data_IF_611262262134
#
_entry.id   IF_611262262134
#
_cell.length_a   1.000
_cell.length_b   1.000
_cell.length_c   1.000
_cell.angle_alpha   90.00
_cell.angle_beta   90.00
_cell.angle_gamma   90.00
#
_symmetry.space_group_name_H-M   'P 1'
#
loop_
_entity.id
_entity.type
_entity.pdbx_description
1 polymer ?
#
# COMPACT_ATOMS: atom_id res chain seq x y z
N UNK A 1 10.92 -15.12 -37.59
CA UNK A 1 11.33 -16.38 -37.84
C UNK A 1 10.71 -17.46 -37.88
N UNK A 2 10.29 -18.31 -38.88
CA UNK A 2 9.67 -19.49 -38.47
C UNK A 2 10.12 -20.46 -37.37
N UNK A 3 9.88 -21.00 -36.46
CA UNK A 3 10.96 -21.71 -35.25
C UNK A 3 9.52 -22.85 -35.77
N UNK A 4 10.56 -23.90 -35.16
CA UNK A 4 9.80 -25.40 -35.18
C UNK A 4 9.34 -25.34 -34.00
N UNK A 5 8.18 -26.41 -33.18
CA UNK A 5 7.35 -26.97 -32.09
C UNK A 5 8.32 -26.31 -30.94
N UNK A 6 7.92 -25.88 -29.40
CA UNK A 6 8.89 -25.36 -28.86
C UNK A 6 8.13 -24.74 -27.44
N UNK A 7 8.71 -24.76 -26.23
CA UNK A 7 8.00 -24.75 -24.98
C UNK A 7 7.12 -23.28 -25.49
N UNK A 8 7.51 -22.27 -26.13
CA UNK A 8 6.98 -21.52 -26.25
C UNK A 8 5.74 -21.44 -26.91
N UNK A 9 6.09 -22.07 -28.34
CA UNK A 9 4.40 -22.72 -28.86
C UNK A 9 3.64 -23.31 -28.02
N UNK A 10 3.66 -24.66 -26.86
CA UNK A 10 2.97 -24.98 -26.93
C UNK A 10 2.38 -23.74 -25.00
N UNK A 11 3.42 -22.76 -24.58
CA UNK A 11 2.62 -21.95 -23.97
C UNK A 11 1.42 -21.08 -24.60
N UNK A 12 1.89 -20.48 -26.01
CA UNK A 12 1.02 -19.82 -26.79
C UNK A 12 -0.74 -20.63 -26.55
N UNK A 13 -0.37 -22.15 -27.22
CA UNK A 13 -1.66 -23.25 -27.48
C UNK A 13 -2.48 -23.22 -25.78
N UNK A 14 -1.71 -23.17 -24.68
CA UNK A 14 -2.58 -22.95 -23.47
C UNK A 14 -3.04 -21.34 -23.01
N UNK A 15 -2.33 -20.41 -23.63
CA UNK A 15 -2.95 -19.15 -23.31
C UNK A 15 -4.05 -18.60 -24.57
N UNK A 16 -4.37 -19.74 -25.73
CA UNK A 16 -5.11 -19.60 -26.53
C UNK A 16 -6.23 -20.26 -25.91
N UNK A 17 -5.90 -21.72 -25.68
CA UNK A 17 -7.49 -22.32 -25.26
C UNK A 17 -7.72 -21.94 -23.64
N UNK A 18 -7.22 -21.24 -23.30
CA UNK A 18 -7.57 -20.55 -21.99
C UNK A 18 -8.53 -19.39 -22.18
N UNK A 19 -8.30 -18.35 -23.15
CA UNK A 19 -8.80 -17.62 -23.37
C UNK A 19 -10.46 -17.30 -24.72
N UNK A 20 -10.25 -18.95 -25.24
CA UNK A 20 -11.31 -19.09 -26.24
C UNK A 20 -12.23 -19.93 -24.97
N UNK A 21 -12.07 -20.56 -23.85
CA UNK A 21 -13.03 -20.85 -23.12
C UNK A 21 -13.76 -19.96 -21.94
N UNK A 22 -12.74 -18.86 -21.77
CA UNK A 22 -13.23 -17.75 -20.90
C UNK A 22 -13.59 -16.35 -21.32
N UNK A 23 -13.54 -16.39 -22.36
CA UNK A 23 -13.82 -14.83 -23.27
C UNK A 23 -14.39 -15.39 -24.61
N UNK A 24 -15.32 -14.08 -25.11
CA UNK A 24 -15.92 -14.18 -26.76
C UNK A 24 -14.43 -13.81 -27.57
N UNK A 25 -13.95 -15.07 -28.41
CA UNK A 25 -12.79 -14.89 -29.25
C UNK A 25 -13.89 -15.15 -30.55
N UNK A 26 -14.00 -13.83 -31.47
CA UNK A 26 -14.46 -14.57 -33.14
C UNK A 26 -13.67 -15.30 -34.08
N UNK A 27 -15.13 -16.23 -34.26
CA UNK A 27 -14.54 -17.06 -35.07
C UNK A 27 -14.83 -16.51 -36.63
N UNK A 28 -13.76 -16.70 -37.25
CA UNK A 28 -13.31 -16.03 -39.15
C UNK A 28 -13.24 -17.79 -40.10
N UNK A 29 -14.23 -17.89 -40.62
CA UNK A 29 -14.13 -19.03 -41.38
C UNK A 29 -13.49 -20.28 -41.10
N UNK A 30 -14.55 -20.46 -39.57
CA UNK A 30 -14.00 -22.11 -38.64
C UNK A 30 -12.70 -22.11 -38.00
N UNK A 31 -12.21 -20.61 -37.98
CA UNK A 31 -11.19 -20.73 -36.83
C UNK A 31 -11.35 -19.65 -36.33
N UNK A 32 -10.75 -19.00 -35.04
CA UNK A 32 -10.69 -18.76 -33.76
C UNK A 32 -9.87 -16.81 -34.41
N UNK A 33 -10.31 -15.73 -34.06
CA UNK A 33 -9.20 -14.82 -35.04
C UNK A 33 -8.21 -14.58 -33.83
N UNK A 34 -6.87 -14.49 -34.71
CA UNK A 34 -5.68 -14.23 -33.45
C UNK A 34 -5.90 -12.60 -32.57
N UNK A 35 -4.95 -12.55 -31.45
CA UNK A 35 -5.16 -11.87 -30.36
C UNK A 35 -6.12 -11.92 -29.31
N UNK A 36 -6.05 -11.12 -28.37
CA UNK A 36 -7.14 -11.29 -27.13
C UNK A 36 -7.75 -9.95 -27.15
N UNK A 37 -9.18 -9.80 -26.81
CA UNK A 37 -9.97 -8.87 -27.14
C UNK A 37 -9.77 -7.67 -26.35
N UNK A 38 -10.07 -6.40 -26.44
CA UNK A 38 -9.33 -5.27 -25.37
C UNK A 38 -10.72 -5.30 -24.17
N UNK A 39 -10.28 -5.09 -22.86
CA UNK A 39 -11.27 -4.96 -21.96
C UNK A 39 -12.32 -4.27 -21.90
N UNK A 40 -11.98 -3.24 -23.05
CA UNK A 40 -13.33 -2.09 -23.56
C UNK A 40 -14.52 -3.07 -23.92
N UNK A 41 -13.96 -3.96 -24.73
CA UNK A 41 -15.27 -4.72 -25.65
C UNK A 41 -15.28 -6.54 -24.51
N UNK A 42 -14.67 -6.38 -23.46
CA UNK A 42 -14.88 -7.82 -23.36
C UNK A 42 -14.72 -7.68 -21.19
N UNK A 43 -15.69 -7.80 -21.19
CA UNK A 43 -16.57 -7.54 -19.86
C UNK A 43 -15.52 -8.49 -18.65
N UNK A 44 -14.91 -9.54 -19.18
CA UNK A 44 -14.58 -10.44 -18.20
C UNK A 44 -12.94 -10.04 -17.70
N UNK A 45 -12.44 -9.62 -18.84
CA UNK A 45 -11.21 -8.65 -19.06
C UNK A 45 -10.67 -7.64 -18.27
N UNK A 46 -12.23 -6.68 -18.88
CA UNK A 46 -11.95 -5.62 -17.60
C UNK A 46 -12.76 -5.87 -16.19
N UNK A 47 -13.10 -6.92 -15.91
CA UNK A 47 -13.15 -7.43 -14.28
C UNK A 47 -11.97 -7.77 -13.81
N UNK A 48 -11.41 -8.90 -14.53
CA UNK A 48 -10.15 -9.77 -14.75
C UNK A 48 -8.92 -9.24 -15.17
N UNK A 49 -8.11 -8.34 -14.63
CA UNK A 49 -7.16 -7.54 -15.49
C UNK A 49 -5.31 -8.21 -15.50
N UNK A 50 -5.15 -9.28 -14.30
CA UNK A 50 -4.50 -10.22 -14.11
C UNK A 50 -4.78 -11.18 -14.93
N UNK A 51 -5.80 -11.84 -15.06
CA UNK A 51 -6.36 -12.70 -16.23
C UNK A 51 -6.09 -12.18 -17.70
N UNK A 52 -6.30 -11.07 -17.80
CA UNK A 52 -6.12 -10.24 -19.56
C UNK A 52 -4.25 -10.30 -19.71
N UNK A 53 -3.74 -9.83 -18.60
CA UNK A 53 -2.19 -9.49 -18.75
C UNK A 53 -1.70 -11.31 -18.71
N UNK A 54 -1.92 -12.05 -17.89
CA UNK A 54 -2.03 -13.19 -18.16
C UNK A 54 -1.75 -14.15 -19.74
N UNK A 55 -3.34 -13.89 -20.23
CA UNK A 55 -3.70 -13.93 -21.92
C UNK A 55 -2.84 -13.28 -22.60
N UNK A 56 -2.52 -12.16 -22.35
CA UNK A 56 -1.35 -11.17 -23.43
C UNK A 56 0.05 -12.03 -23.41
N UNK A 57 0.20 -12.08 -21.84
CA UNK A 57 1.98 -12.66 -21.86
C UNK A 57 2.25 -14.35 -22.58
N UNK A 58 0.91 -14.96 -22.29
CA UNK A 58 1.37 -16.42 -22.98
C UNK A 58 1.06 -15.99 -24.28
N UNK A 59 0.33 -15.28 -24.83
CA UNK A 59 -0.04 -15.01 -26.38
C UNK A 59 0.84 -14.59 -26.83
N UNK A 60 1.60 -13.33 -26.67
CA UNK A 60 2.93 -12.66 -26.82
C UNK A 60 3.22 -13.38 -28.94
N UNK A 61 3.47 -12.39 -29.63
CA UNK A 61 3.56 -12.82 -30.87
C UNK A 61 5.12 -13.32 -30.98
N UNK A 62 6.04 -12.35 -30.01
CA UNK A 62 7.17 -12.90 -29.64
C UNK A 62 7.71 -13.82 -28.69
N UNK A 63 8.28 -15.20 -29.16
CA UNK A 63 7.86 -15.88 -27.68
C UNK A 63 9.01 -15.60 -27.11
N UNK A 64 9.90 -14.86 -27.05
CA UNK A 64 10.57 -14.82 -25.89
C UNK A 64 10.61 -13.54 -25.42
N UNK A 65 9.20 -13.14 -25.15
CA UNK A 65 8.41 -12.52 -24.19
C UNK A 65 6.89 -13.17 -23.59
N UNK A 66 6.99 -14.70 -24.27
CA UNK A 66 5.99 -15.53 -23.25
C UNK A 66 7.03 -16.09 -21.78
N UNK A 67 5.97 -16.43 -21.25
CA UNK A 67 6.50 -17.59 -20.22
C UNK A 67 7.08 -18.16 -20.81
N UNK A 68 8.79 -18.66 -19.74
CA UNK A 68 9.87 -19.14 -19.92
C UNK A 68 9.68 -21.10 -20.37
N UNK A 69 8.51 -20.96 -18.93
CA UNK A 69 8.11 -22.42 -19.04
C UNK A 69 6.78 -22.89 -18.46
N UNK A 70 6.38 -24.01 -18.72
CA UNK A 70 5.11 -24.44 -18.36
C UNK A 70 4.55 -24.07 -16.59
N UNK A 71 5.86 -24.77 -15.85
CA UNK A 71 5.73 -24.11 -14.33
C UNK A 71 5.52 -22.42 -13.65
N UNK A 72 6.34 -21.68 -14.52
CA UNK A 72 6.43 -20.65 -14.10
C UNK A 72 4.63 -19.84 -14.82
N UNK A 73 4.32 -20.15 -15.99
CA UNK A 73 2.99 -20.03 -16.32
C UNK A 73 1.76 -20.70 -15.40
N UNK A 74 2.36 -22.15 -14.72
CA UNK A 74 1.09 -22.59 -13.49
C UNK A 74 1.24 -21.66 -12.67
N UNK A 75 2.78 -21.35 -12.12
CA UNK A 75 2.66 -20.53 -11.10
C UNK A 75 2.17 -19.25 -10.89
N UNK A 76 1.95 -18.31 -12.46
CA UNK A 76 1.43 -17.17 -12.39
C UNK A 76 -0.45 -17.54 -12.60
N UNK A 77 -0.54 -18.45 -13.44
CA UNK A 77 -2.20 -18.76 -13.52
C UNK A 77 -2.57 -18.95 -12.10
N UNK A 78 -1.92 -19.78 -11.07
CA UNK A 78 -2.83 -20.45 -9.84
C UNK A 78 -2.93 -18.66 -8.70
N UNK A 79 -1.77 -17.45 -9.23
CA UNK A 79 -1.81 -16.61 -8.45
C UNK A 79 -3.22 -15.99 -9.16
N UNK A 80 -3.62 -15.63 -10.50
CA UNK A 80 -4.72 -15.36 -10.78
C UNK A 80 -6.00 -15.79 -10.32
N UNK A 81 -5.95 -17.28 -10.22
CA UNK A 81 -7.32 -17.97 -9.90
C UNK A 81 -7.40 -17.40 -8.69
N UNK A 82 -6.64 -17.27 -7.54
CA UNK A 82 -7.10 -17.06 -6.05
C UNK A 82 -7.45 -15.63 -6.11
N UNK A 83 -6.90 -14.45 -6.95
CA UNK A 83 -7.70 -12.58 -7.08
C UNK A 83 -8.98 -13.30 -7.54
N UNK A 84 -9.26 -14.26 -8.75
CA UNK A 84 -10.60 -14.63 -9.17
C UNK A 84 -11.40 -14.90 -8.20
N UNK A 85 -11.23 -15.90 -7.28
CA UNK A 85 -11.54 -16.52 -6.12
C UNK A 85 -12.18 -15.55 -5.15
N UNK A 86 -10.96 -14.90 -4.66
CA UNK A 86 -11.30 -14.08 -4.02
C UNK A 86 -11.92 -12.88 -4.24
N UNK A 87 -12.14 -12.24 -5.46
CA UNK A 87 -13.22 -11.73 -6.14
C UNK A 87 -14.63 -11.76 -5.82
N UNK A 88 -15.10 -13.54 -6.31
CA UNK A 88 -16.10 -13.73 -6.35
C UNK A 88 -16.77 -14.23 -5.35
N UNK A 89 -15.87 -15.15 -4.23
CA UNK A 89 -16.34 -15.75 -2.78
C UNK A 89 -16.52 -14.53 -2.14
N UNK A 90 -15.33 -13.22 -1.87
CA UNK A 90 -15.29 -12.78 -0.63
C UNK A 90 -14.37 -12.92 0.46
N UNK A 91 -13.73 -14.02 0.19
CA UNK A 91 -12.77 -14.66 1.21
C UNK A 91 -11.68 -14.67 0.53
N UNK A 92 -10.39 -14.18 1.19
CA UNK A 92 -9.09 -14.40 1.65
C UNK A 92 -8.42 -15.79 0.49
N UNK A 93 -7.55 -15.64 -0.41
CA UNK A 93 -6.76 -17.04 -1.01
C UNK A 93 -5.37 -16.35 -0.98
N UNK A 94 -4.95 -16.61 0.25
CA UNK A 94 -3.26 -15.87 0.61
C UNK A 94 -2.45 -17.12 -0.03
N UNK A 95 -1.13 -17.15 -0.33
CA UNK A 95 -0.09 -17.71 -0.89
C UNK A 95 1.14 -16.98 -0.96
N UNK A 96 2.13 -17.85 -0.23
CA UNK A 96 3.53 -17.37 -0.03
C UNK A 96 3.97 -17.65 -1.43
N UNK A 97 4.55 -16.34 -1.85
CA UNK A 97 4.90 -16.39 -3.28
C UNK A 97 6.32 -17.21 -3.39
N UNK A 98 6.88 -17.94 -4.38
CA UNK A 98 7.69 -18.59 -4.84
C UNK A 98 8.76 -17.95 -5.26
N UNK A 99 8.67 -16.90 -5.74
CA UNK A 99 9.83 -15.74 -6.51
C UNK A 99 9.62 -14.50 -5.68
N UNK A 100 8.90 -13.62 -4.70
CA UNK A 100 9.44 -12.83 -3.59
C UNK A 100 9.43 -13.31 -2.28
N UNK A 101 9.87 -12.52 -1.36
CA UNK A 101 9.82 -13.04 0.09
C UNK A 101 8.68 -12.08 0.80
N UNK A 102 8.42 -12.37 1.79
CA UNK A 102 7.01 -12.07 2.48
C UNK A 102 7.84 -10.63 2.51
N UNK A 103 6.94 -9.75 2.62
CA UNK A 103 6.90 -8.49 3.36
C UNK A 103 8.10 -8.30 4.10
N UNK A 104 8.90 -7.64 4.10
CA UNK A 104 9.68 -7.08 5.51
C UNK A 104 9.20 -5.99 6.68
N UNK A 105 8.11 -5.01 5.83
CA UNK A 105 7.93 -4.81 7.14
C UNK A 105 6.42 -4.17 6.44
N UNK A 106 5.79 -3.12 6.94
CA UNK A 106 4.77 -2.19 6.60
C UNK A 106 5.07 -1.16 6.81
N UNK A 107 3.96 -0.40 5.57
CA UNK A 107 4.16 0.93 5.34
C UNK A 107 2.86 2.02 5.11
N UNK A 108 3.02 3.01 5.36
CA UNK A 108 1.19 3.30 5.30
C UNK A 108 0.34 3.01 6.43
N UNK A 109 0.71 2.73 7.44
CA UNK A 109 0.41 2.34 8.69
C UNK A 109 0.00 3.48 10.16
N UNK A 110 0.93 4.28 9.96
CA UNK A 110 0.92 5.45 10.63
C UNK A 110 0.81 6.87 10.47
N UNK A 111 0.72 6.94 9.47
CA UNK A 111 0.97 8.31 8.66
C UNK A 111 0.18 9.63 8.88
N UNK A 112 -1.33 8.60 8.66
CA UNK A 112 -2.47 9.47 9.06
C UNK A 112 -2.88 9.49 10.93
N UNK A 113 -2.90 8.36 11.41
CA UNK A 113 -3.08 8.41 12.86
C UNK A 113 -1.75 9.25 13.68
N UNK A 114 -0.44 8.95 13.10
CA UNK A 114 0.62 9.43 13.90
C UNK A 114 0.55 11.31 13.70
N UNK A 115 -0.60 12.04 13.17
CA UNK A 115 -0.53 13.54 13.10
C UNK A 115 -1.54 13.72 14.89
N UNK A 116 -2.02 13.01 15.55
CA UNK A 116 -2.30 12.84 16.10
C UNK A 116 -1.27 13.03 17.65
N UNK A 117 -0.36 12.44 16.96
CA UNK A 117 0.96 12.32 18.56
C UNK A 117 1.38 14.03 18.62
N UNK A 118 1.05 14.62 18.04
CA UNK A 118 1.47 16.70 18.30
C UNK A 118 0.55 16.58 19.70
N UNK A 119 -0.81 16.22 19.83
CA UNK A 119 -0.86 16.14 20.89
C UNK A 119 -0.31 15.43 22.23
N UNK A 120 0.56 14.63 21.94
CA UNK A 120 1.62 13.70 23.30
C UNK A 120 2.75 14.29 23.29
N UNK A 121 3.62 15.02 22.06
CA UNK A 121 5.14 15.17 22.01
C UNK A 121 5.53 17.22 21.76
N UNK A 122 3.92 17.52 20.76
CA UNK A 122 3.78 18.92 20.46
C UNK A 122 4.79 18.65 18.96
N UNK A 123 4.92 17.77 18.35
CA UNK A 123 6.03 17.64 17.58
C UNK A 123 4.49 17.59 15.94
N UNK A 124 4.25 18.37 15.16
CA UNK A 124 3.88 17.63 14.07
C UNK A 124 4.46 17.08 12.60
N UNK A 125 3.34 16.33 12.65
CA UNK A 125 3.81 15.01 11.34
C UNK A 125 3.30 15.09 10.50
N UNK A 126 3.76 14.86 8.74
CA UNK A 126 3.46 14.74 7.84
C UNK A 126 2.01 13.49 7.74
N UNK A 127 1.20 13.62 7.22
CA UNK A 127 0.44 12.36 6.34
C UNK A 127 0.75 11.77 5.55
N UNK A 128 2.31 12.10 4.23
CA UNK A 128 2.62 11.62 3.35
C UNK A 128 3.30 10.69 3.58
N UNK A 129 3.37 9.55 2.56
CA UNK A 129 3.65 8.08 2.60
C UNK A 129 5.52 8.95 2.21
N UNK A 130 6.41 8.08 2.55
CA UNK A 130 7.69 7.65 2.66
C UNK A 130 7.95 6.96 1.60
N UNK A 131 8.68 7.40 0.62
CA UNK A 131 9.41 6.50 -0.55
C UNK A 131 10.47 5.57 0.23
N UNK A 132 11.34 6.24 0.77
CA UNK A 132 12.23 5.54 1.98
C UNK A 132 11.35 4.25 2.59
N UNK A 133 9.98 4.08 3.39
CA UNK A 133 9.44 3.39 3.77
C UNK A 133 8.86 2.09 2.89
N UNK A 134 7.97 2.68 1.70
CA UNK A 134 7.67 1.61 0.91
C UNK A 134 8.86 0.47 0.25
N UNK A 135 9.72 1.25 -0.24
CA UNK A 135 10.69 0.43 -0.81
C UNK A 135 11.96 -0.26 0.20
N UNK A 136 11.45 -0.04 1.92
CA UNK A 136 11.73 -1.15 2.38
C UNK A 136 11.06 -2.35 3.24
N UNK A 137 9.80 -1.50 2.96
CA UNK A 137 8.61 -3.00 3.21
C UNK A 137 8.51 -3.61 2.00
N UNK A 138 8.19 -3.40 0.60
CA UNK A 138 8.36 -4.37 -0.51
C UNK A 138 9.40 -5.38 -0.15
N UNK A 139 8.52 -6.59 -0.91
CA UNK A 139 9.59 -7.48 -0.82
C UNK A 139 10.80 -7.54 -1.89
N UNK A 140 11.89 -8.61 -1.76
CA UNK A 140 12.87 -8.97 -2.41
C UNK A 140 12.47 -9.98 -3.50
N UNK A 141 13.16 -9.48 -4.18
CA UNK A 141 13.29 -11.36 -5.66
C UNK A 141 13.86 -12.05 -4.68
N UNK A 142 13.75 -13.37 -4.89
CA UNK A 142 14.30 -14.63 -4.36
C UNK A 142 14.99 -15.50 -5.43
N UNK A 143 15.82 -15.79 -5.30
CA UNK A 143 16.61 -16.46 -5.73
C UNK A 143 15.92 -18.33 -6.22
N UNK A 144 15.45 -19.28 -7.47
CA UNK A 144 15.58 -20.19 -7.57
C UNK A 144 15.97 -20.97 -6.71
N UNK A 145 15.76 -22.10 -5.67
CA UNK A 145 16.64 -22.85 -4.93
C UNK A 145 16.84 -24.00 -5.57
N UNK A 146 16.40 -24.31 -6.88
CA UNK A 146 16.66 -25.29 -7.87
C UNK A 146 18.08 -24.91 -8.70
N UNK A 147 18.57 -23.26 -8.50
CA UNK A 147 20.22 -22.93 -9.06
C UNK A 147 21.10 -23.36 -8.48
N UNK A 148 22.09 -23.51 -8.78
CA UNK A 148 23.77 -23.65 -8.57
C UNK A 148 23.83 -22.77 -7.58
N UNK A 149 23.65 -21.58 -7.95
CA UNK A 149 24.43 -20.10 -7.19
C UNK A 149 23.84 -19.81 -6.07
N UNK A 150 22.57 -20.23 -5.72
CA UNK A 150 21.64 -20.26 -4.68
C UNK A 150 22.33 -20.86 -3.12
N UNK A 151 22.98 -21.81 -3.34
CA UNK A 151 23.74 -22.44 -1.88
C UNK A 151 25.15 -21.32 -1.83
N UNK A 152 25.73 -21.04 -2.99
CA UNK A 152 27.24 -20.19 -2.85
C UNK A 152 26.47 -18.86 -2.06
N UNK A 153 25.37 -18.37 -2.48
CA UNK A 153 25.29 -16.94 -2.34
C UNK A 153 24.33 -16.79 -1.14
N UNK A 154 23.83 -17.91 -0.42
CA UNK A 154 23.16 -18.28 0.83
C UNK A 154 23.07 -16.83 2.10
N UNK A 155 24.93 -17.13 1.98
CA UNK A 155 25.25 -16.06 3.33
C UNK A 155 24.96 -14.59 2.94
N UNK A 156 24.70 -14.15 1.78
CA UNK A 156 24.63 -12.66 1.34
C UNK A 156 22.84 -12.27 1.92
N UNK A 157 22.47 -13.01 2.62
CA UNK A 157 21.20 -12.52 3.58
C UNK A 157 21.27 -12.42 5.02
N UNK A 158 22.27 -11.41 4.83
CA UNK A 158 22.48 -11.18 6.42
C UNK A 158 21.48 -9.70 6.47
N UNK A 159 20.89 -9.36 7.57
CA UNK A 159 20.52 -8.55 8.40
C UNK A 159 20.99 -7.27 8.29
N UNK A 160 22.48 -6.78 8.42
CA UNK A 160 23.24 -6.39 8.62
C UNK A 160 23.69 -5.82 6.97
N UNK A 161 23.60 -4.77 6.38
CA UNK A 161 23.98 -4.60 4.68
C UNK A 161 25.40 -4.45 4.62
N UNK A 162 26.06 -3.77 5.38
CA UNK A 162 28.11 -4.68 4.90
C UNK A 162 28.39 -5.82 4.99
N UNK A 163 27.53 -6.13 5.98
CA UNK A 163 28.25 -7.42 6.51
C UNK A 163 27.65 -8.76 5.26
N UNK A 164 26.77 -8.38 4.26
CA UNK A 164 25.65 -8.65 3.25
C UNK A 164 26.90 -8.36 1.87
N UNK A 165 27.01 -7.21 1.97
CA UNK A 165 28.44 -7.19 0.64
C UNK A 165 29.40 -7.95 0.88
N UNK A 166 30.12 -7.33 2.32
CA UNK A 166 31.66 -8.46 2.41
C UNK A 166 31.37 -10.23 2.49
N UNK A 167 29.84 -10.56 2.46
CA UNK A 167 29.70 -11.97 1.91
C UNK A 167 29.78 -11.92 0.47
N UNK A 168 28.67 -10.98 0.05
CA UNK A 168 29.14 -11.32 -1.85
C UNK A 168 30.53 -10.92 -2.40
N UNK A 169 31.02 -10.53 -1.86
CA UNK A 169 32.98 -10.22 -2.14
C UNK A 169 33.56 -11.59 -2.21
N UNK A 170 32.86 -12.12 -0.38
CA UNK A 170 33.52 -13.44 -0.60
C UNK A 170 32.86 -14.63 -1.30
N UNK A 171 31.94 -14.48 -1.70
CA UNK A 171 31.41 -15.31 -2.86
C UNK A 171 31.81 -15.43 -4.04
N UNK A 172 32.19 -14.00 -4.89
CA UNK A 172 32.77 -13.98 -5.83
C UNK A 172 34.40 -14.53 -5.42
N UNK A 173 35.00 -13.93 -4.82
CA UNK A 173 36.33 -14.76 -4.33
C UNK A 173 36.54 -16.21 -4.05
N UNK A 174 35.27 -16.73 -3.65
CA UNK A 174 35.14 -18.35 -4.16
C UNK A 174 34.92 -18.94 -4.99
N UNK A 175 33.78 -18.08 -6.00
CA UNK A 175 33.86 -18.66 -7.19
C UNK A 175 34.85 -18.32 -8.44
N UNK A 176 35.99 -17.38 -8.06
CA UNK A 176 36.38 -17.78 -9.09
C UNK A 176 38.15 -18.74 -8.81
N UNK A 177 37.90 -19.03 -7.38
CA UNK A 177 39.17 -20.26 -7.30
C UNK A 177 38.26 -21.74 -6.99
N UNK A 178 37.06 -21.64 -7.79
CA UNK A 178 36.45 -22.67 -7.41
C UNK A 178 36.78 -23.95 -9.21
N UNK A 179 37.37 -25.26 -8.29
CA UNK A 179 37.52 -26.17 -9.21
C UNK A 179 36.09 -26.59 -10.05
N UNK A 180 36.26 -26.01 -11.22
CA UNK A 180 34.95 -26.08 -12.39
C UNK A 180 34.57 -24.69 -12.84
N UNK A 181 34.83 -23.98 -12.38
CA UNK A 181 34.42 -22.45 -12.56
C UNK A 181 32.95 -22.17 -11.66
N UNK A 182 32.75 -21.30 -11.88
CA UNK A 182 31.09 -20.32 -11.09
C UNK A 182 30.58 -20.89 -12.39
N UNK A 183 29.23 -21.74 -11.69
CA UNK A 183 27.70 -21.38 -12.17
C UNK A 183 27.51 -20.48 -13.23
N UNK A 184 26.97 -20.77 -14.22
CA UNK A 184 26.56 -19.86 -15.47
C UNK A 184 25.63 -18.26 -15.27
N UNK A 185 24.82 -19.21 -14.12
CA UNK A 185 24.03 -17.84 -13.45
C UNK A 185 24.76 -16.89 -12.14
N UNK A 186 26.08 -17.51 -12.04
CA UNK A 186 26.39 -16.78 -10.62
C UNK A 186 26.94 -15.37 -10.65
N UNK A 187 27.07 -15.12 -11.82
CA UNK A 187 27.64 -13.76 -11.88
C UNK A 187 26.51 -12.69 -11.77
N UNK A 188 25.39 -13.22 -12.65
CA UNK A 188 23.71 -12.40 -12.53
C UNK A 188 23.74 -12.10 -10.69
N UNK A 189 23.51 -13.07 -10.91
CA UNK A 189 22.81 -13.72 -8.82
C UNK A 189 23.62 -13.18 -8.60
N UNK A 190 25.05 -13.02 -8.12
CA UNK A 190 25.60 -12.22 -7.26
C UNK A 190 25.53 -10.61 -7.89
N UNK A 191 25.18 -10.30 -8.43
CA UNK A 191 25.16 -8.67 -9.24
C UNK A 191 23.65 -8.34 -8.52
N UNK A 192 22.61 -8.94 -8.90
CA UNK A 192 21.44 -8.72 -8.12
C UNK A 192 21.86 -9.05 -6.41
N UNK A 193 21.87 -9.23 -6.46
CA UNK A 193 22.59 -9.48 -4.23
C UNK A 193 23.29 -8.19 -3.99
N UNK A 194 23.95 -7.84 -4.40
CA UNK A 194 24.96 -6.74 -4.69
C UNK A 194 23.91 -5.29 -4.79
N UNK A 195 23.69 -5.56 -5.45
CA UNK A 195 22.33 -4.61 -5.93
C UNK A 195 21.25 -3.84 -4.98
N UNK A 196 21.07 -5.49 -4.23
CA UNK A 196 20.06 -5.35 -3.28
C UNK A 196 20.56 -5.21 -2.10
N UNK A 197 21.97 -5.69 -1.66
CA UNK A 197 22.81 -4.82 -0.77
C UNK A 197 23.13 -2.97 -0.77
N UNK A 198 23.25 -2.37 -1.90
CA UNK A 198 23.52 -1.55 -1.87
C UNK A 198 22.18 -0.20 -2.06
N UNK A 199 20.88 -0.86 -1.66
CA UNK A 199 19.64 -0.31 -1.38
C UNK A 199 19.42 -0.08 -0.31
N UNK A 200 19.68 -1.31 0.54
CA UNK A 200 19.22 -1.84 1.64
C UNK A 200 20.27 -0.47 2.36
N UNK A 201 21.67 0.04 1.79
CA UNK A 201 22.96 0.90 2.15
C UNK A 201 22.61 2.20 1.92
N UNK A 202 21.18 2.37 1.13
CA UNK A 202 20.75 3.99 0.47
C UNK A 202 21.65 4.16 -0.23
N UNK A 203 22.19 3.71 -1.66
CA UNK A 203 23.09 4.24 -2.38
C UNK A 203 22.75 3.49 -3.78
N UNK A 204 21.51 4.26 -4.32
CA UNK A 204 21.02 3.88 -5.26
C UNK A 204 21.40 4.05 -6.89
N UNK A 205 22.68 5.31 -6.91
CA UNK A 205 23.46 5.39 -7.89
C UNK A 205 24.26 4.33 -8.18
N UNK A 206 24.78 3.35 -7.20
CA UNK A 206 25.97 2.17 -6.98
C UNK A 206 24.99 1.29 -7.65
N UNK A 207 23.54 0.69 -7.51
CA UNK A 207 22.62 -0.06 -7.33
C UNK A 207 22.46 0.28 -8.67
N UNK A 208 22.41 1.29 -9.48
CA UNK A 208 22.23 1.30 -10.77
C UNK A 208 23.52 0.83 -11.76
N UNK A 209 24.29 1.26 -11.04
CA UNK A 209 25.63 1.15 -12.59
C UNK A 209 25.68 -0.49 -12.29
N UNK A 210 25.62 -0.99 -11.11
CA UNK A 210 25.90 -2.66 -10.90
C UNK A 210 24.76 -3.46 -12.26
N UNK A 211 23.66 -2.48 -12.32
CA UNK A 211 22.17 -3.27 -12.99
C UNK A 211 22.64 -2.83 -13.94
N UNK A 212 23.03 -1.51 -14.84
CA UNK A 212 23.39 -1.25 -15.99
C UNK A 212 24.33 -2.04 -16.96
N UNK A 213 25.18 -2.64 -15.68
CA UNK A 213 26.27 -3.25 -16.34
C UNK A 213 25.59 -5.25 -16.78
N UNK A 214 24.44 -5.51 -16.13
CA UNK A 214 24.12 -6.96 -16.08
C UNK A 214 23.25 -6.76 -17.47
N UNK A 215 24.06 -7.59 -18.10
CA UNK A 215 23.61 -8.19 -19.47
C UNK A 215 22.70 -8.66 -19.97
N UNK A 216 22.16 -9.86 -18.99
CA UNK A 216 21.03 -10.33 -18.85
C UNK A 216 19.65 -9.55 -18.74
N UNK A 217 19.06 -9.25 -18.84
CA UNK A 217 17.26 -8.50 -18.66
C UNK A 217 16.07 -9.85 -18.20
N UNK A 218 15.71 -9.59 -16.78
CA UNK A 218 14.68 -10.25 -16.55
C UNK A 218 13.58 -9.68 -16.13
N UNK A 219 12.35 -10.04 -15.16
CA UNK A 219 11.77 -9.12 -14.10
C UNK A 219 12.47 -8.18 -13.07
N UNK A 220 13.76 -9.29 -12.81
CA UNK A 220 14.39 -8.67 -11.53
C UNK A 220 14.77 -7.47 -11.73
N UNK A 221 15.47 -6.85 -13.40
CA UNK A 221 16.42 -6.27 -13.46
C UNK A 221 15.05 -4.65 -13.69
N UNK A 222 13.70 -5.18 -14.01
CA UNK A 222 13.03 -4.14 -13.51
C UNK A 222 12.39 -3.83 -12.69
N UNK A 223 12.16 -4.66 -11.29
CA UNK A 223 11.73 -5.02 -10.22
C UNK A 223 12.69 -3.89 -9.54
N UNK A 224 13.90 -3.87 -9.43
CA UNK A 224 15.31 -3.19 -9.20
C UNK A 224 15.32 -1.85 -9.81
N UNK A 225 15.32 -1.33 -11.21
CA UNK A 225 15.33 -0.40 -11.65
C UNK A 225 13.88 0.36 -10.99
N UNK A 226 13.04 -0.35 -10.80
CA UNK A 226 11.76 0.53 -9.86
C UNK A 226 11.83 0.51 -8.30
N UNK A 227 12.64 0.07 -7.88
CA UNK A 227 12.91 0.35 -6.24
C UNK A 227 14.02 1.34 -6.55
N UNK A 228 15.12 1.48 -7.24
CA UNK A 228 16.39 2.61 -7.54
C UNK A 228 15.45 3.99 -7.59
N UNK A 229 14.83 3.81 -8.80
CA UNK A 229 13.49 4.65 -9.02
C UNK A 229 12.54 5.73 -8.36
N UNK A 230 12.59 4.58 -7.32
CA UNK A 230 11.59 5.48 -5.93
C UNK A 230 12.56 5.82 -4.95
N UNK A 231 13.52 5.50 -4.91
CA UNK A 231 14.68 5.95 -3.90
C UNK A 231 14.95 7.43 -4.49
N UNK A 232 15.07 7.43 -5.64
CA UNK A 232 15.37 8.77 -6.60
C UNK A 232 14.23 9.57 -6.48
N UNK A 233 13.27 9.05 -6.16
CA UNK A 233 11.85 10.08 -6.47
C UNK A 233 10.96 10.19 -7.99
N UNK A 234 11.60 9.45 -8.75
CA UNK A 234 11.47 9.20 -10.06
C UNK A 234 10.08 8.37 -10.06
N UNK A 235 9.37 8.66 -9.49
CA UNK A 235 8.01 8.28 -9.26
C UNK A 235 7.00 7.27 -10.57
N UNK A 236 7.08 7.91 -11.95
CA UNK A 236 6.51 7.85 -12.91
C UNK A 236 7.62 6.54 -13.53
N UNK A 237 8.92 6.51 -13.70
CA UNK A 237 9.83 5.15 -13.96
C UNK A 237 9.52 4.68 -12.99
N UNK A 238 9.48 4.85 -11.55
CA UNK A 238 9.00 3.59 -10.87
C UNK A 238 8.08 2.96 -10.87
N UNK A 239 6.59 3.38 -11.20
CA UNK A 239 5.53 2.91 -11.77
C UNK A 239 5.70 1.82 -13.12
N UNK A 240 6.61 2.46 -14.19
CA UNK A 240 6.46 1.69 -15.30
C UNK A 240 7.20 0.21 -15.00
N UNK A 241 8.02 0.89 -14.28
CA UNK A 241 9.19 -0.92 -14.08
C UNK A 241 8.84 -1.35 -13.20
N UNK A 242 7.59 -1.11 -12.24
CA UNK A 242 7.08 -2.28 -11.88
C UNK A 242 5.60 -2.70 -12.50
N UNK A 243 5.23 -2.14 -13.45
CA UNK A 243 3.93 -2.59 -14.36
C UNK A 243 4.86 -3.12 -15.41
N UNK A 244 6.29 -3.40 -15.92
CA UNK A 244 6.80 -4.16 -16.44
C UNK A 244 6.79 -5.56 -15.95
N UNK A 245 7.34 -5.45 -14.08
CA UNK A 245 7.14 -6.85 -13.93
C UNK A 245 5.52 -7.42 -13.51
N UNK A 246 4.74 -6.98 -13.36
CA UNK A 246 3.41 -6.83 -13.15
C UNK A 246 3.02 -7.47 -14.82
N UNK A 247 3.16 -6.98 -15.95
CA UNK A 247 3.25 -7.55 -17.13
C UNK A 247 4.10 -9.36 -17.04
N UNK A 248 5.16 -9.27 -16.85
CA UNK A 248 5.85 -10.92 -16.77
C UNK A 248 4.83 -11.70 -15.44
N UNK A 249 4.84 -11.06 -14.50
CA UNK A 249 4.28 -11.71 -13.35
C UNK A 249 3.15 -11.46 -12.92
N UNK A 250 1.94 -11.76 -13.41
CA UNK A 250 0.60 -11.33 -13.15
C UNK A 250 -0.16 -11.71 -12.02
N UNK A 251 -0.10 -13.41 -11.75
CA UNK A 251 0.02 -13.53 -10.46
C UNK A 251 0.45 -12.93 -9.27
N UNK A 252 1.51 -12.05 -9.15
CA UNK A 252 1.87 -11.92 -7.94
C UNK A 252 1.41 -10.64 -7.29
N UNK A 253 1.23 -10.55 -5.82
CA UNK A 253 1.09 -9.50 -5.08
C UNK A 253 1.77 -8.31 -4.99
N UNK A 254 3.21 -8.94 -5.41
CA UNK A 254 4.30 -7.70 -4.52
C UNK A 254 4.31 -6.82 -5.90
N UNK A 255 3.82 -7.26 -7.66
CA UNK A 255 4.02 -5.46 -8.17
C UNK A 255 2.68 -4.85 -8.27
N UNK A 256 1.82 -5.75 -7.97
CA UNK A 256 0.28 -4.88 -7.44
C UNK A 256 0.54 -3.87 -6.27
N UNK A 257 1.34 -4.27 -5.03
CA UNK A 257 1.53 -3.47 -4.30
C UNK A 257 2.62 -2.18 -4.44
N UNK A 258 3.42 -2.63 -5.08
CA UNK A 258 4.19 -1.20 -5.70
C UNK A 258 3.59 -0.45 -6.59
N UNK A 259 3.14 -1.11 -7.10
CA UNK A 259 2.03 -0.04 -8.66
C UNK A 259 1.15 0.64 -7.72
N UNK A 260 0.68 0.27 -6.70
CA UNK A 260 -0.39 1.01 -5.95
C UNK A 260 0.54 2.48 -4.92
N UNK A 261 1.28 1.77 -4.51
CA UNK A 261 2.60 3.05 -3.21
C UNK A 261 2.77 3.61 -4.29
N UNK A 262 3.59 3.84 -5.71
CA UNK A 262 4.26 4.54 -6.42
C UNK A 262 2.50 5.53 -7.21
N UNK A 263 1.60 4.77 -7.28
CA UNK A 263 0.43 5.63 -7.78
C UNK A 263 0.17 6.37 -6.68
N UNK A 264 0.23 6.29 -5.84
CA UNK A 264 -0.30 6.89 -4.53
C UNK A 264 1.11 8.45 -4.31
N UNK A 265 2.10 7.99 -4.80
CA UNK A 265 3.21 8.69 -4.17
C UNK A 265 3.45 10.03 -5.54
N UNK A 266 2.88 9.59 -6.85
CA UNK A 266 2.90 10.49 -8.04
C UNK A 266 1.66 11.70 -7.49
N UNK A 267 0.94 11.32 -6.98
CA UNK A 267 -0.37 12.15 -6.31
C UNK A 267 0.21 12.95 -5.40
N UNK A 268 0.48 12.42 -4.80
CA UNK A 268 1.75 13.25 -3.35
C UNK A 268 2.67 14.31 -3.98
N UNK A 269 3.18 14.41 -4.63
CA UNK A 269 4.82 14.95 -5.23
C UNK A 269 4.69 15.46 -6.62
N UNK A 270 3.54 15.06 -7.76
CA UNK A 270 3.34 16.08 -8.67
C UNK A 270 2.20 16.13 -9.40
N UNK A 271 1.97 17.24 -9.80
CA UNK A 271 0.66 18.08 -10.41
C UNK A 271 0.69 16.87 -11.87
N UNK A 272 -0.24 15.89 -11.84
CA UNK A 272 -0.40 14.83 -12.58
C UNK A 272 -1.90 15.46 -13.41
N UNK A 273 -1.45 15.59 -14.81
CA UNK A 273 -2.40 16.10 -15.82
C UNK A 273 -3.77 15.44 -15.40
N UNK A 274 -3.73 13.91 -15.23
CA UNK A 274 -4.87 13.11 -14.50
C UNK A 274 -4.63 12.57 -13.05
N UNK A 275 -5.08 13.45 -12.07
CA UNK A 275 -5.16 12.81 -10.63
C UNK A 275 -6.05 11.61 -10.85
N UNK A 276 -7.32 11.35 -11.59
CA UNK A 276 -8.38 10.95 -11.37
C UNK A 276 -7.91 9.47 -11.85
N UNK A 277 -6.98 9.03 -12.61
CA UNK A 277 -6.58 8.09 -13.30
C UNK A 277 -5.37 7.28 -12.27
N UNK A 278 -4.61 8.15 -11.18
CA UNK A 278 -3.24 7.33 -10.90
C UNK A 278 -4.28 6.80 -9.46
N UNK A 279 -5.58 7.76 -8.76
CA UNK A 279 -6.18 7.60 -7.66
C UNK A 279 -6.95 5.91 -8.15
N UNK A 280 -8.09 6.10 -8.66
CA UNK A 280 -8.24 4.53 -9.55
C UNK A 280 -7.10 3.71 -9.80
N UNK A 281 -6.06 3.50 -10.28
CA UNK A 281 -4.89 2.84 -10.27
C UNK A 281 -4.56 2.43 -8.92
N UNK A 282 -4.57 3.03 -8.03
CA UNK A 282 -4.32 3.02 -6.45
C UNK A 282 -5.39 2.09 -5.88
N UNK A 283 -6.39 2.67 -6.05
CA UNK A 283 -7.38 2.19 -4.94
C UNK A 283 -7.48 0.83 -5.51
N UNK A 284 -7.75 0.46 -7.38
CA UNK A 284 -7.63 -0.72 -7.96
C UNK A 284 -6.65 -1.78 -7.18
N UNK A 285 -5.34 -1.57 -7.46
CA UNK A 285 -4.43 -2.46 -7.09
C UNK A 285 -4.47 -2.41 -5.61
N UNK A 286 -4.52 -1.76 -4.53
CA UNK A 286 -4.86 -1.73 -2.81
C UNK A 286 -6.35 -2.52 -2.76
N UNK A 287 -7.33 -2.58 -3.40
CA UNK A 287 -8.60 -3.26 -3.43
C UNK A 287 -7.81 -4.69 -3.71
N UNK A 288 -7.34 -5.17 -4.82
CA UNK A 288 -6.91 -6.90 -5.31
C UNK A 288 -5.83 -7.36 -3.94
N UNK A 289 -5.03 -6.59 -3.49
CA UNK A 289 -3.67 -7.11 -3.22
C UNK A 289 -5.08 -7.15 -1.36
N UNK A 290 -5.83 -6.62 -1.22
CA UNK A 290 -5.93 -6.26 0.22
C UNK A 290 -7.51 -7.42 0.44
N UNK A 291 -7.86 -8.03 -0.87
CA UNK A 291 -8.95 -8.96 -1.24
C UNK A 291 -8.54 -10.49 -0.97
N UNK A 292 -7.42 -10.30 -1.69
CA UNK A 292 -6.67 -11.69 -2.03
C UNK A 292 -5.99 -12.17 -0.96
N UNK A 293 -5.13 -11.52 -0.12
CA UNK A 293 -3.73 -11.22 1.14
C UNK A 293 -4.20 -10.21 2.05
N UNK A 294 -4.98 -10.65 3.60
CA UNK A 294 -5.24 -9.74 4.37
C UNK A 294 -4.15 -9.59 5.44
N UNK A 295 -3.09 -10.71 5.20
CA UNK A 295 -1.89 -10.32 5.40
C UNK A 295 -0.94 -8.93 5.33
N UNK A 296 -1.44 -8.28 3.84
CA UNK A 296 -0.76 -7.94 3.66
C UNK A 296 -1.39 -5.62 3.92
N UNK A 297 -1.26 -5.32 5.45
CA UNK A 297 -1.91 -4.51 5.60
C UNK A 297 -1.58 -3.05 5.08
N UNK A 298 -0.64 -2.86 4.53
CA UNK A 298 -0.09 -1.60 3.88
C UNK A 298 -1.60 -1.33 2.65
N UNK A 299 -2.12 -2.44 2.21
CA UNK A 299 -3.02 -2.65 1.19
C UNK A 299 -4.24 -1.94 1.84
N UNK A 300 -4.54 -2.29 2.58
CA UNK A 300 -5.91 -2.09 4.12
C UNK A 300 -5.97 -0.66 3.98
N UNK A 301 -4.63 0.18 4.09
CA UNK A 301 -4.18 1.07 4.72
C UNK A 301 -4.62 2.04 3.37
N UNK A 302 -3.66 1.55 2.53
CA UNK A 302 -3.64 2.33 1.38
C UNK A 302 -5.15 2.38 0.77
N UNK A 303 -5.91 1.19 0.69
CA UNK A 303 -7.88 1.14 0.18
C UNK A 303 -8.14 2.54 0.86
N UNK A 304 -7.97 2.67 2.46
CA UNK A 304 -8.63 3.44 3.11
C UNK A 304 -8.97 4.55 3.03
N UNK A 305 -7.30 4.91 2.36
CA UNK A 305 -6.71 6.34 2.46
C UNK A 305 -7.18 6.65 0.72
N UNK A 306 -7.48 5.93 -0.24
CA UNK A 306 -8.03 6.21 -1.61
C UNK A 306 -9.48 6.23 -1.54
N UNK A 307 -9.66 5.76 -0.51
CA UNK A 307 -12.01 5.95 -0.60
C UNK A 307 -11.71 6.93 0.48
N UNK A 308 -11.24 7.26 1.31
CA UNK A 308 -11.46 8.46 1.84
C UNK A 308 -11.38 9.82 1.40
N UNK A 309 -9.97 9.67 0.25
CA UNK A 309 -10.07 11.00 -0.51
C UNK A 309 -10.82 11.17 -1.38
N UNK A 310 -11.59 9.48 -1.81
CA UNK A 310 -12.81 9.69 -2.52
C UNK A 310 -14.22 10.02 -2.11
N UNK A 311 -14.03 10.58 -0.50
CA UNK A 311 -15.51 11.08 0.41
C UNK A 311 -16.04 9.29 0.42
N UNK A 312 -15.72 8.15 -0.02
CA UNK A 312 -16.15 7.16 0.71
C UNK A 312 -15.99 6.07 2.05
N UNK A 313 -16.19 7.42 2.66
CA UNK A 313 -15.40 7.30 4.34
C UNK A 313 -16.09 5.75 4.87
N UNK A 314 -17.46 5.41 4.93
CA UNK A 314 -17.80 4.13 5.48
C UNK A 314 -17.07 2.96 4.62
N UNK A 315 -16.71 2.58 3.71
CA UNK A 315 -15.83 1.93 2.79
C UNK A 315 -14.33 1.77 3.17
N UNK A 316 -13.87 3.25 3.39
CA UNK A 316 -12.80 3.16 4.15
C UNK A 316 -12.18 2.49 5.32
N UNK A 317 -13.22 2.83 6.51
CA UNK A 317 -13.62 2.39 7.47
C UNK A 317 -13.68 0.39 7.53
N UNK A 318 -14.58 0.56 6.97
CA UNK A 318 -14.86 -1.10 6.83
C UNK A 318 -13.48 -1.74 6.27
N UNK A 319 -12.40 -1.19 4.84
CA UNK A 319 -11.52 -1.84 4.90
C UNK A 319 -10.22 -1.93 6.28
N UNK A 320 -10.82 -0.59 7.05
CA UNK A 320 -9.50 -0.81 8.14
C UNK A 320 -10.15 -2.04 8.96
N UNK A 321 -11.76 -1.93 9.03
CA UNK A 321 -12.55 -2.94 10.42
C UNK A 321 -11.93 -4.19 9.74
N UNK A 322 -11.71 -4.59 8.25
CA UNK A 322 -11.29 -6.06 8.11
C UNK A 322 -10.07 -6.46 8.85
N UNK A 323 -8.99 -5.54 9.36
CA UNK A 323 -7.87 -5.79 9.67
C UNK A 323 -7.95 -7.10 10.66
N UNK A 324 -7.40 -7.72 10.59
CA UNK A 324 -7.50 -9.23 11.57
C UNK A 324 -6.70 -8.41 12.82
N UNK A 325 -7.71 -8.93 14.06
CA UNK A 325 -7.33 -8.61 15.57
C UNK A 325 -5.68 -9.12 15.78
N UNK A 326 -5.49 -10.47 15.26
CA UNK A 326 -3.64 -10.81 15.47
C UNK A 326 -2.66 -9.98 14.62
N UNK A 327 -2.90 -9.01 13.73
CA UNK A 327 -2.59 -8.03 13.17
C UNK A 327 -1.56 -6.81 13.82
N UNK A 328 -0.35 -7.06 14.40
CA UNK A 328 0.50 -5.93 15.36
C UNK A 328 -0.10 -4.67 14.91
N UNK A 329 -0.96 -4.19 13.77
CA UNK A 329 -1.78 -3.15 13.61
C UNK A 329 -3.10 -2.54 13.10
N UNK A 330 -3.62 -4.21 13.93
CA UNK A 330 -4.78 -4.18 14.63
C UNK A 330 -5.74 -2.47 14.96
N UNK A 331 -4.76 -1.84 16.37
CA UNK A 331 -5.26 -1.09 17.42
C UNK A 331 -4.98 0.27 16.25
N UNK A 332 -4.14 0.24 15.39
CA UNK A 332 -3.63 1.19 14.82
C UNK A 332 -4.96 1.44 13.90
N UNK A 333 -5.57 0.26 13.21
CA UNK A 333 -6.43 0.47 11.83
C UNK A 333 -7.45 0.99 12.59
N UNK A 334 -8.24 0.57 13.81
CA UNK A 334 -9.43 0.67 15.11
C UNK A 334 -8.91 2.25 15.11
N UNK A 335 -7.90 2.88 15.45
CA UNK A 335 -7.53 4.62 15.78
C UNK A 335 -7.88 5.30 14.34
N UNK A 336 -7.08 4.48 13.52
CA UNK A 336 -7.51 5.27 11.87
C UNK A 336 -8.95 5.57 11.40
N UNK A 337 -9.40 4.34 11.74
CA UNK A 337 -10.80 4.34 11.71
C UNK A 337 -11.52 5.36 12.22
N UNK A 338 -11.35 5.82 13.54
CA UNK A 338 -11.73 6.92 14.37
C UNK A 338 -11.49 8.16 13.48
N UNK A 339 -10.33 8.08 13.46
CA UNK A 339 -9.74 9.47 12.94
C UNK A 339 -10.49 9.92 11.37
N UNK A 340 -10.59 9.19 10.62
CA UNK A 340 -11.25 9.02 9.09
C UNK A 340 -12.55 9.36 9.51
N UNK A 341 -13.58 8.95 10.28
CA UNK A 341 -14.87 9.60 10.56
C UNK A 341 -15.23 11.15 10.98
N UNK A 342 -13.69 10.99 11.07
CA UNK A 342 -14.02 12.70 12.03
C UNK A 342 -13.44 13.77 10.87
N UNK A 343 -12.61 13.48 10.09
CA UNK A 343 -11.85 13.99 9.48
C UNK A 343 -11.67 13.99 8.02
N UNK A 344 -12.53 12.94 8.00
CA UNK A 344 -12.20 12.52 6.06
C UNK A 344 -13.63 13.34 5.41
N UNK A 345 -13.45 14.42 4.51
CA UNK A 345 -14.64 15.40 3.82
C UNK A 345 -15.36 14.19 2.74
N UNK A 346 -17.06 14.60 2.76
CA UNK A 346 -17.34 14.07 1.94
C UNK A 346 -16.79 14.72 0.15
N UNK A 347 -16.86 13.67 -0.34
CA UNK A 347 -16.37 14.74 -1.98
C UNK A 347 -17.45 15.22 -2.70
N UNK A 348 -17.29 16.75 -2.88
CA UNK A 348 -18.31 17.41 -3.39
C UNK A 348 -18.59 16.86 -4.86
N UNK A 349 -19.48 16.50 -5.53
CA UNK A 349 -20.01 16.52 -7.24
C UNK A 349 -19.51 17.49 -7.66
N UNK A 350 -18.51 18.32 -8.02
CA UNK A 350 -18.20 19.24 -8.70
C UNK A 350 -16.43 20.09 -8.51
N UNK A 351 -15.89 19.62 -7.84
CA UNK A 351 -15.06 20.54 -7.37
C UNK A 351 -13.59 19.82 -8.20
N UNK A 352 -13.78 18.95 -9.81
CA UNK A 352 -12.72 18.51 -10.43
C UNK A 352 -11.85 19.43 -10.75
N UNK A 353 -12.47 21.11 -10.90
CA UNK A 353 -11.70 22.00 -12.30
C UNK A 353 -10.97 23.39 -11.50
N UNK A 354 -10.33 23.05 -10.09
CA UNK A 354 -9.30 24.36 -9.65
C UNK A 354 -8.60 24.00 -9.58
N UNK A 355 -7.57 23.22 -9.80
CA UNK A 355 -6.03 23.34 -9.47
C UNK A 355 -5.32 24.48 -9.28
N UNK A 356 -5.70 24.99 -8.04
CA UNK A 356 -5.25 26.20 -7.09
C UNK A 356 -4.84 25.58 -5.74
N UNK A 357 -3.26 25.02 -6.17
CA UNK A 357 -2.54 25.28 -5.14
C UNK A 357 -2.66 24.47 -3.52
N UNK A 358 -2.66 23.25 -3.03
CA UNK A 358 -2.49 22.31 -1.90
C UNK A 358 -2.00 23.44 -0.43
N UNK A 359 -2.62 24.54 -0.38
CA UNK A 359 -2.56 25.02 1.08
C UNK A 359 -2.90 23.97 1.59
N UNK A 360 -1.60 23.42 2.83
CA UNK A 360 -2.07 22.97 3.73
C UNK A 360 -2.97 23.50 4.37
N UNK A 361 -4.31 23.23 4.36
CA UNK A 361 -5.29 23.41 5.19
C UNK A 361 -5.27 22.46 6.07
N UNK A 362 -4.60 22.51 7.37
CA UNK A 362 -4.91 21.71 8.61
C UNK A 362 -6.67 21.34 8.73
N UNK A 363 -6.32 19.91 8.66
CA UNK A 363 -7.70 18.59 8.47
C UNK A 363 -8.46 19.29 9.13
N UNK A 364 -9.67 20.42 8.51
CA UNK A 364 -10.40 21.38 9.47
C UNK A 364 -11.56 20.58 9.37
N UNK A 365 -11.66 20.05 10.51
CA UNK A 365 -13.12 19.03 10.39
C UNK A 365 -14.42 19.93 10.40
N UNK A 366 -15.25 19.63 9.04
CA UNK A 366 -16.34 20.45 8.79
C UNK A 366 -17.33 20.24 9.41
N UNK A 367 -17.42 20.69 10.85
CA UNK A 367 -18.47 20.08 11.53
C UNK A 367 -20.02 20.61 11.08
N UNK A 368 -20.19 21.40 9.75
CA UNK A 368 -21.37 21.41 9.40
C UNK A 368 -21.75 20.01 9.08
N UNK A 369 -20.76 19.37 8.28
CA UNK A 369 -21.50 18.29 7.70
C UNK A 369 -21.82 17.01 8.61
N UNK A 370 -21.11 17.27 9.79
CA UNK A 370 -20.94 15.78 10.47
C UNK A 370 -22.31 15.82 10.85
N UNK A 371 -22.66 14.13 10.69
CA UNK A 371 -23.53 13.70 11.59
C UNK A 371 -23.45 13.14 13.17
N UNK A 372 -24.24 13.82 13.80
CA UNK A 372 -24.07 13.14 15.42
C UNK A 372 -24.04 11.85 15.05
N UNK A 373 -24.58 10.78 14.37
CA UNK A 373 -24.44 9.21 14.24
C UNK A 373 -23.16 9.21 14.53
N UNK A 374 -22.15 9.79 13.73
CA UNK A 374 -20.84 9.64 12.94
C UNK A 374 -20.07 10.16 14.26
N UNK A 375 -20.31 10.86 15.34
CA UNK A 375 -19.64 11.19 16.99
C UNK A 375 -19.72 9.98 17.36
N UNK A 376 -21.13 9.72 17.88
CA UNK A 376 -21.02 8.52 18.54
C UNK A 376 -20.30 7.09 18.00
N UNK A 377 -20.71 7.19 17.15
CA UNK A 377 -19.98 5.91 16.24
C UNK A 377 -18.47 6.13 16.54
N UNK A 378 -17.69 7.41 16.26
CA UNK A 378 -16.55 7.48 16.43
C UNK A 378 -16.20 7.28 17.96
N UNK A 379 -16.91 7.53 19.02
CA UNK A 379 -16.88 7.87 20.54
C UNK A 379 -17.23 6.40 21.16
N UNK A 380 -18.17 5.26 20.21
CA UNK A 380 -18.04 3.35 20.85
C UNK A 380 -16.77 3.19 20.60
N UNK A 381 -16.44 3.35 19.38
CA UNK A 381 -15.35 2.52 18.82
C UNK A 381 -13.71 3.21 19.66
N UNK A 382 -13.67 4.04 20.64
CA UNK A 382 -12.65 4.40 21.11
C UNK A 382 -12.95 4.19 22.03
N UNK A 383 -14.18 4.09 22.77
CA UNK A 383 -14.56 3.06 24.45
C UNK A 383 -14.24 1.57 24.31
N UNK A 384 -14.04 0.96 22.98
CA UNK A 384 -14.14 -0.21 23.12
C UNK A 384 -12.62 -0.90 23.10
N UNK A 385 -11.41 0.30 22.60
CA UNK A 385 -9.87 0.05 23.01
C UNK A 385 -9.93 0.35 24.39
N UNK A 386 -8.60 -0.31 24.44
CA UNK A 386 -8.01 -0.47 25.79
C UNK A 386 -7.67 0.91 26.15
N UNK A 387 -7.92 1.44 28.20
CA UNK A 387 -7.68 2.67 27.87
C UNK A 387 -6.21 3.21 28.14
N UNK A 388 -5.28 2.34 28.07
CA UNK A 388 -3.61 2.35 28.17
C UNK A 388 -3.31 2.66 27.09
N UNK A 389 -3.47 2.18 25.49
CA UNK A 389 -2.78 2.58 24.77
C UNK A 389 -2.59 3.59 24.34
N UNK A 390 -1.73 4.35 23.71
CA UNK A 390 -1.09 5.32 23.89
C UNK A 390 -1.66 6.62 23.00
N UNK A 391 -2.83 6.00 22.27
CA UNK A 391 -3.15 7.64 21.49
C UNK A 391 -4.43 7.45 21.62
N UNK A 392 -5.44 6.98 22.55
CA UNK A 392 -7.01 7.12 23.25
C UNK A 392 -6.73 8.41 23.62
N UNK A 393 -6.46 9.03 24.60
CA UNK A 393 -6.42 9.79 25.44
C UNK A 393 -6.18 11.09 24.33
N UNK A 394 -5.59 11.03 23.23
CA UNK A 394 -5.27 11.77 22.07
C UNK A 394 -6.56 12.13 21.38
N UNK A 395 -7.22 11.24 20.70
CA UNK A 395 -8.18 10.79 20.11
C UNK A 395 -9.50 11.25 20.87
N UNK A 396 -9.36 11.37 22.16
CA UNK A 396 -10.60 11.07 23.03
C UNK A 396 -10.93 12.74 23.27
N UNK A 397 -9.71 13.50 23.17
CA UNK A 397 -10.00 14.85 23.07
C UNK A 397 -10.43 15.20 21.48
N UNK A 398 -9.85 14.71 20.52
CA UNK A 398 -10.31 15.08 19.50
C UNK A 398 -11.62 15.05 19.02
N UNK A 399 -11.95 13.72 19.65
CA UNK A 399 -13.26 13.54 19.55
C UNK A 399 -14.55 14.26 19.75
N UNK A 400 -14.27 14.92 21.22
CA UNK A 400 -15.01 15.67 22.14
C UNK A 400 -14.80 17.36 21.51
N UNK A 401 -13.73 17.34 21.17
CA UNK A 401 -13.29 18.88 20.32
C UNK A 401 -13.98 19.07 19.07
N UNK A 402 -14.30 17.70 18.38
CA UNK A 402 -14.72 17.93 16.97
C UNK A 402 -16.58 17.88 17.53
N UNK A 403 -17.06 17.61 18.67
CA UNK A 403 -18.34 17.28 19.03
C UNK A 403 -18.56 18.97 19.57
N UNK A 404 -17.90 19.09 20.28
CA UNK A 404 -17.70 21.07 20.25
C UNK A 404 -18.28 22.00 19.28
N UNK A 405 -16.81 21.44 18.31
CA UNK A 405 -17.43 22.52 16.72
C UNK A 405 -18.61 22.21 16.50
N UNK A 406 -19.47 20.93 16.20
CA UNK A 406 -20.55 20.65 15.74
C UNK A 406 -21.86 21.58 16.59
N UNK A 407 -21.90 21.52 17.78
CA UNK A 407 -22.67 21.99 18.83
C UNK A 407 -22.71 23.84 18.53
N UNK A 408 -21.40 24.72 17.96
CA UNK A 408 -20.86 25.74 17.75
C UNK A 408 -21.19 26.12 16.29
N UNK A 409 -21.29 24.92 15.21
CA UNK A 409 -21.82 25.02 13.99
C UNK A 409 -23.68 25.43 14.38
N UNK A 410 -24.43 25.19 15.64
CA UNK A 410 -25.56 25.10 15.09
C UNK A 410 -26.15 24.23 15.59
N UNK A 411 -25.56 23.03 15.78
CA UNK A 411 -26.33 21.57 15.63
C UNK A 411 -27.13 21.68 16.99
N UNK A 412 -28.27 20.84 17.21
CA UNK A 412 -28.64 20.41 18.44
C UNK A 412 -28.67 18.68 18.35
N UNK A 413 -28.21 18.40 19.67
CA UNK A 413 -28.75 16.50 19.84
C UNK A 413 -29.65 16.15 19.99
N UNK A 414 -30.08 15.34 19.05
CA UNK A 414 -31.38 14.40 19.03
C UNK A 414 -32.17 14.16 20.22
N UNK A 415 -31.57 13.79 21.19
CA UNK A 415 -32.01 13.37 22.57
C UNK A 415 -31.74 14.52 23.84
N UNK A 416 -33.03 15.58 24.64
CA UNK A 416 -32.43 15.89 25.58
C UNK A 416 -32.18 15.00 26.76
N UNK A 417 -30.46 15.70 26.95
CA UNK A 417 -29.70 14.69 27.80
C UNK A 417 -28.62 13.76 27.34
N UNK A 418 -28.83 13.16 26.19
CA UNK A 418 -27.43 12.63 25.89
C UNK A 418 -26.09 12.98 26.09
N UNK A 419 -25.31 11.79 26.47
CA UNK A 419 -23.81 11.67 26.81
C UNK A 419 -22.81 11.43 25.09
N UNK A 420 -21.87 11.72 25.30
CA UNK A 420 -20.45 11.63 24.41
C UNK A 420 -19.18 11.40 24.83
N UNK A 421 -18.88 10.73 25.05
CA UNK A 421 -18.09 9.87 26.10
C UNK A 421 -18.06 9.93 27.52
N UNK A 422 -18.98 9.77 28.17
CA UNK A 422 -19.52 10.04 29.83
C UNK A 422 -19.55 11.55 30.06
N UNK A 423 -19.05 12.23 29.30
CA UNK A 423 -19.47 13.60 29.02
C UNK A 423 -20.79 14.04 28.78
N UNK A 424 -21.94 15.11 29.53
CA UNK A 424 -22.79 15.72 29.21
C UNK A 424 -23.00 16.04 27.93
N UNK A 425 -23.57 15.89 26.70
CA UNK A 425 -23.22 16.42 25.22
C UNK A 425 -24.23 17.47 24.94
N UNK A 426 -23.11 19.06 25.60
CA UNK A 426 -23.53 19.95 25.85
C UNK A 426 -22.24 20.61 25.87
N UNK A 427 -21.85 21.84 25.31
CA UNK A 427 -21.07 22.79 25.50
C UNK A 427 -20.43 22.69 26.57
N UNK A 428 -20.83 23.05 27.89
CA UNK A 428 -20.19 23.01 29.11
C UNK A 428 -19.53 21.63 29.08
N UNK A 429 -20.42 20.45 28.82
CA UNK A 429 -20.16 18.98 29.80
C UNK A 429 -18.50 18.86 28.38
N UNK A 430 -18.40 19.22 27.57
CA UNK A 430 -17.85 18.98 26.26
C UNK A 430 -16.35 19.59 26.52
N UNK A 431 -16.29 21.06 26.99
CA UNK A 431 -15.24 21.76 27.16
C UNK A 431 -14.65 21.19 28.75
N UNK A 432 -15.61 20.40 29.64
CA UNK A 432 -14.93 19.80 30.76
C UNK A 432 -13.90 18.60 30.46
N UNK A 433 -14.82 17.79 29.65
CA UNK A 433 -13.96 17.08 29.06
C UNK A 433 -12.78 16.76 28.37
N UNK A 434 -12.74 18.22 27.19
CA UNK A 434 -11.29 18.68 26.92
C UNK A 434 -10.46 18.90 27.89
N UNK A 435 -10.88 19.93 28.46
CA UNK A 435 -10.06 20.55 29.37
C UNK A 435 -9.35 19.07 30.61
N UNK A 436 -10.28 18.44 30.90
CA UNK A 436 -10.08 17.00 31.81
C UNK A 436 -8.38 16.17 30.81
N UNK A 437 -8.69 15.77 29.47
CA UNK A 437 -8.10 15.23 28.95
C UNK A 437 -6.67 15.58 28.54
N UNK A 438 -6.65 17.17 27.96
CA UNK A 438 -5.27 18.26 27.90
C UNK A 438 -4.87 18.27 29.26
N UNK A 439 -5.25 18.26 30.34
CA UNK A 439 -4.65 18.40 31.79
C UNK A 439 -4.68 16.93 31.99
N UNK A 440 -4.48 15.68 31.70
CA UNK A 440 -4.33 14.27 31.86
C UNK A 440 -2.95 14.28 30.42
N UNK A 441 -2.68 14.70 29.00
CA UNK A 441 -2.00 14.56 28.28
C UNK A 441 -0.56 15.29 28.53
N UNK A 442 -0.85 16.75 29.94
CA UNK A 442 -0.08 17.70 30.31
C UNK A 442 0.87 16.72 31.20
N UNK A 443 0.27 16.06 31.81
CA UNK A 443 1.15 15.09 32.92
C UNK A 443 1.87 14.18 32.65
N UNK A 444 1.79 14.05 31.30
CA UNK A 444 3.06 13.24 30.64
C UNK A 444 3.88 13.55 29.53
N UNK A 445 3.83 14.72 29.42
CA UNK A 445 4.31 15.53 28.28
C UNK A 445 5.82 15.03 28.39
N UNK A 446 6.63 15.45 27.37
CA UNK A 446 7.84 14.85 27.64
C UNK A 446 8.75 16.26 27.96
N UNK A 447 7.86 17.17 27.76
CA UNK A 447 8.99 18.90 28.18
C UNK A 447 8.14 19.58 28.55
N UNK A 448 8.45 21.06 28.88
CA UNK A 448 7.99 21.76 29.76
C UNK A 448 6.99 22.38 29.13
N UNK A 449 7.73 23.02 27.85
CA UNK A 449 6.85 23.82 27.16
C UNK A 449 5.52 23.40 26.08
N UNK A 450 5.80 21.53 25.91
CA UNK A 450 4.53 21.50 24.90
C UNK A 450 3.79 21.30 26.59
N UNK A 451 4.11 20.78 27.83
CA UNK A 451 3.07 20.82 28.79
C UNK A 451 2.38 22.15 29.10
N UNK A 452 3.31 23.21 29.25
CA UNK A 452 2.47 24.57 28.78
C UNK A 452 1.66 24.82 28.05
N UNK A 453 1.90 24.31 26.75
CA UNK A 453 0.91 24.21 25.99
C UNK A 453 -0.02 23.76 25.64
N UNK A 454 -0.36 22.89 26.56
CA UNK A 454 -1.57 22.16 26.48
C UNK A 454 -2.22 22.32 28.22
N UNK A 455 -1.64 22.56 28.60
CA UNK A 455 -2.24 23.50 29.82
C UNK A 455 -3.13 24.76 29.35
N UNK A 456 -2.31 25.40 28.48
CA UNK A 456 -3.18 27.50 28.40
C UNK A 456 -3.66 27.00 27.06
N UNK A 457 -3.64 25.44 26.17
CA UNK A 457 -5.23 25.06 25.13
C UNK A 457 -6.28 24.89 26.56
N UNK A 458 -6.30 24.14 27.72
CA UNK A 458 -6.86 23.68 28.49
C UNK A 458 -7.31 24.60 29.47
N UNK A 459 -6.76 26.05 29.53
CA UNK A 459 -7.11 26.90 30.14
C UNK A 459 -8.15 28.38 29.44
N UNK A 460 -7.92 27.88 28.02
CA UNK A 460 -8.79 28.43 26.27
C UNK A 460 -9.68 27.79 26.66
N UNK A 461 -9.96 26.47 26.44
CA UNK A 461 -11.25 25.74 26.16
C UNK A 461 -12.47 25.84 27.59
N UNK A 462 -11.49 25.66 28.84
CA UNK A 462 -12.40 26.15 29.72
C UNK A 462 -14.19 26.41 30.07
N UNK A 463 -15.03 26.06 30.34
CA UNK A 463 -15.92 26.47 30.43
C UNK A 463 -16.39 27.44 31.24
N UNK A 464 -16.85 29.11 31.03
CA UNK A 464 -16.44 30.24 31.70
C UNK A 464 -17.76 29.86 32.79
N UNK A 465 -17.28 30.24 34.01
CA UNK A 465 -18.32 30.08 35.18
C UNK A 465 -18.78 31.39 35.17
N UNK A 466 -20.20 31.75 34.85
CA UNK A 466 -21.16 32.80 35.20
C UNK A 466 -21.07 33.08 36.84
N UNK A 467 -20.17 33.65 37.43
CA UNK A 467 -20.32 34.70 38.92
C UNK A 467 -21.77 35.27 38.94
#
# INVERSE_FOLDING_TARGET
TATGPTAATDIYTVGRTLAVLTVNIPMVAGRYTDGIPHPDAEPVLARYESLHRLLLTATDPDPDRRFPSARVMTTQLAGVLREILAAETGTEHPQLSTLFSPPRTSFGTDELIGQTDVYADGVVRGKNLAARDIAAALPVPLIDPADPSAALLAGTAHSEPEHALDAVRAARRRAETAPGGAPDSFAAEATLAEVRVHLDLDEPAAARELLDNLGEHDWRTDWFQGLIALREQDYERAYDSFDAVLCALPGEIAPKLAIAATAELVLQQWDSPDPAQWRHCAEKFYATVWRTDRGVVSAAFGLARQLAADGRVAAAVAALDDVPSASRHYTEARLTAVLLLLTAQPAEPGDSESGDGETQRHAQVDADRLEESTLHVAAARLQALPAAERRVAQLRVLVLGTALAWLQAGHRPQASGSTLLGQPFTERGLRRGIESGLRALARTAPGRTHRYALVDLANAIRAKSWF
#
